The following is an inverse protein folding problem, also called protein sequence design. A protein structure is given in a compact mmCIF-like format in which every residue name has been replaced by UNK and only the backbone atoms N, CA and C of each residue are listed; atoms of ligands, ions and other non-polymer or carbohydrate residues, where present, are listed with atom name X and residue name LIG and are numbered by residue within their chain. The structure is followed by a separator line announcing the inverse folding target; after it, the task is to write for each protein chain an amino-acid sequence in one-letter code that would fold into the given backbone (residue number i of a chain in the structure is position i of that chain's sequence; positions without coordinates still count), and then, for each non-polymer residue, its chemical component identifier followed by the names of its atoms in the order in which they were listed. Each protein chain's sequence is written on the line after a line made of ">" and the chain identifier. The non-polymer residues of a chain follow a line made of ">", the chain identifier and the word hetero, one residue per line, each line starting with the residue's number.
data_IF_848181117192
#
_entry.id   IF_848181117192
#
_cell.length_a   1.000
_cell.length_b   1.000
_cell.length_c   1.000
_cell.angle_alpha   90.00
_cell.angle_beta   90.00
_cell.angle_gamma   90.00
#
_symmetry.space_group_name_H-M   'P 1'
#
loop_
_entity.id
_entity.type
_entity.pdbx_description
1 polymer ?
#
# COMPACT_ATOMS: atom_id res chain seq x y z
N UNK A 1 -22.89 0.86 5.64
CA UNK A 1 -21.76 1.39 6.37
C UNK A 1 -20.49 2.24 5.23
N UNK A 2 -20.34 3.10 5.32
CA UNK A 2 -19.85 3.71 4.63
C UNK A 2 -18.47 3.84 5.23
N UNK A 3 -16.99 3.47 3.81
CA UNK A 3 -15.39 3.63 4.63
C UNK A 3 -15.05 4.59 4.90
N UNK A 4 -15.61 6.09 4.31
CA UNK A 4 -14.90 7.56 4.69
C UNK A 4 -15.21 7.47 6.41
N UNK A 5 -16.02 6.89 6.99
CA UNK A 5 -16.54 6.87 8.67
C UNK A 5 -15.36 6.15 9.38
N UNK A 6 -14.67 5.25 9.13
CA UNK A 6 -13.77 4.20 9.10
C UNK A 6 -12.27 4.46 9.38
N UNK A 7 -12.24 4.61 7.99
CA UNK A 7 -11.01 5.47 7.43
C UNK A 7 -10.15 6.37 7.01
N UNK A 8 -9.27 6.94 7.61
CA UNK A 8 -8.25 7.93 7.05
C UNK A 8 -7.91 8.18 5.37
N UNK A 9 -8.98 8.75 4.90
CA UNK A 9 -8.81 9.00 3.44
C UNK A 9 -7.88 10.17 3.20
N UNK A 10 -7.71 10.82 4.10
CA UNK A 10 -6.57 12.43 3.93
C UNK A 10 -5.42 11.99 3.07
N UNK A 11 -5.14 13.02 1.81
CA UNK A 11 -4.03 12.56 1.50
C UNK A 11 -4.16 11.67 0.40
N UNK A 12 -5.12 10.80 0.05
CA UNK A 12 -5.54 9.88 -1.18
C UNK A 12 -6.42 10.84 -1.94
N UNK A 13 -6.52 10.10 -3.58
CA UNK A 13 -6.57 10.64 -4.31
C UNK A 13 -8.39 9.90 -4.56
N UNK A 14 -9.52 10.68 -4.05
CA UNK A 14 -10.52 10.28 -4.46
C UNK A 14 -11.46 10.35 -5.77
N UNK A 15 -12.03 9.49 -6.11
CA UNK A 15 -12.78 9.63 -7.34
C UNK A 15 -14.19 9.91 -7.61
N UNK A 16 -14.76 9.91 -8.09
CA UNK A 16 -16.20 10.48 -8.36
C UNK A 16 -16.30 9.47 -9.72
N UNK A 17 -17.37 8.68 -9.18
CA UNK A 17 -17.51 7.58 -10.60
C UNK A 17 -19.00 6.97 -10.27
N UNK A 18 -20.24 7.37 -11.16
CA UNK A 18 -21.32 7.17 -11.05
C UNK A 18 -22.20 7.71 -9.92
N UNK A 19 -21.66 9.25 -9.53
CA UNK A 19 -22.05 9.81 -8.44
C UNK A 19 -21.69 9.40 -7.37
N UNK A 20 -20.75 8.28 -7.01
CA UNK A 20 -20.34 7.50 -5.60
C UNK A 20 -18.67 8.17 -5.56
N UNK A 21 -18.67 8.38 -4.36
CA UNK A 21 -17.33 8.87 -4.30
C UNK A 21 -16.34 7.45 -3.85
N UNK A 22 -15.11 6.89 -4.55
CA UNK A 22 -14.33 5.61 -4.66
C UNK A 22 -13.08 6.10 -4.12
N UNK A 23 -12.62 4.88 -3.36
CA UNK A 23 -11.22 4.87 -3.52
C UNK A 23 -10.82 3.64 -4.08
N UNK A 24 -9.61 3.55 -4.95
CA UNK A 24 -8.59 2.54 -5.01
C UNK A 24 -8.10 1.67 -4.13
N UNK A 25 -8.02 0.87 -4.01
CA UNK A 25 -7.33 -0.13 -2.87
C UNK A 25 -5.92 -0.43 -3.30
N UNK A 26 -5.86 -0.60 -4.59
CA UNK A 26 -4.82 -0.54 -5.42
C UNK A 26 -4.22 0.29 -6.37
N UNK A 27 -3.20 0.40 -6.33
CA UNK A 27 -2.01 1.05 -7.99
C UNK A 27 -3.22 0.20 -8.94
N UNK A 28 -3.14 1.45 -9.60
CA UNK A 28 -3.83 1.12 -11.37
C UNK A 28 -2.71 1.13 -11.93
N UNK A 29 -2.09 0.41 -12.87
CA UNK A 29 -1.57 0.58 -14.23
C UNK A 29 -1.89 1.68 -15.05
N UNK A 30 -0.87 2.62 -15.41
CA UNK A 30 -1.57 3.85 -16.42
C UNK A 30 -1.36 3.41 -17.74
N UNK A 31 -2.16 2.96 -18.43
CA UNK A 31 -2.63 2.99 -19.41
C UNK A 31 -2.00 3.46 -20.83
N UNK A 32 -1.51 4.93 -20.27
CA UNK A 32 -0.89 5.55 -21.40
C UNK A 32 -0.43 6.76 -20.54
N UNK A 33 0.80 7.18 -21.35
CA UNK A 33 2.24 8.06 -20.50
C UNK A 33 0.98 9.27 -20.56
N UNK A 34 1.22 10.25 -19.65
CA UNK A 34 0.34 11.32 -19.93
C UNK A 34 0.68 12.53 -20.50
N UNK A 35 0.45 12.68 -21.51
CA UNK A 35 0.50 13.38 -22.62
C UNK A 35 0.13 14.71 -22.37
N UNK A 36 1.19 15.86 -21.88
CA UNK A 36 1.09 17.37 -21.95
C UNK A 36 -0.21 18.22 -20.82
N UNK A 37 0.03 17.58 -19.96
CA UNK A 37 -0.65 18.16 -18.66
C UNK A 37 0.16 18.45 -17.44
N UNK A 38 0.44 19.79 -16.86
CA UNK A 38 1.29 19.94 -15.53
C UNK A 38 -0.16 19.46 -14.60
N UNK A 39 0.15 18.04 -14.55
CA UNK A 39 -0.53 17.63 -13.47
C UNK A 39 0.35 17.93 -12.06
N UNK A 40 -0.61 18.19 -10.88
CA UNK A 40 -0.05 19.15 -9.72
C UNK A 40 0.63 19.00 -8.66
N UNK A 41 0.76 17.14 -8.78
CA UNK A 41 1.21 16.02 -8.18
C UNK A 41 1.67 14.42 -8.38
N UNK A 42 2.75 13.66 -7.91
CA UNK A 42 2.98 12.17 -8.14
C UNK A 42 2.58 11.53 -6.91
N UNK A 43 2.14 10.54 -7.51
CA UNK A 43 2.30 9.39 -6.10
C UNK A 43 3.44 9.07 -5.45
N UNK A 44 3.47 9.19 -3.99
CA UNK A 44 5.04 9.02 -3.16
C UNK A 44 5.71 8.45 -4.00
N UNK A 45 4.54 7.20 -3.89
CA UNK A 45 4.99 5.50 -3.91
C UNK A 45 5.72 4.90 -5.08
N UNK A 46 4.28 5.05 -6.04
CA UNK A 46 4.36 4.33 -6.95
C UNK A 46 4.34 5.34 -8.59
N UNK A 47 4.68 6.71 -8.05
CA UNK A 47 5.21 7.89 -8.95
C UNK A 47 3.79 8.06 -10.13
N UNK A 48 2.78 7.23 -10.00
CA UNK A 48 1.62 7.82 -10.57
C UNK A 48 1.04 9.11 -10.12
N UNK A 49 0.48 9.77 -11.63
CA UNK A 49 0.14 11.07 -11.74
C UNK A 49 -1.21 10.96 -10.66
N UNK A 50 -1.35 12.25 -10.02
CA UNK A 50 -2.22 12.39 -9.08
C UNK A 50 -3.34 13.94 -9.97
N UNK A 51 -4.40 13.75 -9.58
CA UNK A 51 -5.55 14.43 -10.07
C UNK A 51 -5.75 15.51 -9.38
N UNK A 52 -5.47 15.69 -8.02
CA UNK A 52 -6.09 16.32 -6.86
C UNK A 52 -5.01 17.13 -6.41
N UNK A 53 -4.41 18.32 -6.36
CA UNK A 53 -2.72 19.07 -5.92
C UNK A 53 -2.74 18.73 -4.50
N UNK A 54 -3.91 18.18 -3.62
CA UNK A 54 -4.14 17.74 -2.57
C UNK A 54 -3.42 16.41 -1.93
N UNK A 55 -3.49 15.41 -3.10
CA UNK A 55 -3.34 13.81 -2.86
C UNK A 55 -1.52 14.20 -3.00
N UNK A 56 -1.73 13.18 -1.76
CA UNK A 56 -0.33 12.28 -2.05
C UNK A 56 -0.05 10.97 -2.52
N UNK A 57 -1.00 10.42 -2.33
CA UNK A 57 -1.51 8.78 -2.88
C UNK A 57 -2.22 8.66 -3.78
N UNK A 58 -2.57 7.85 -4.73
CA UNK A 58 -3.19 7.13 -5.99
C UNK A 58 -4.33 6.27 -5.32
N UNK A 59 -3.88 5.17 -4.13
CA UNK A 59 -4.30 4.14 -3.88
C UNK A 59 -4.56 4.28 -1.87
N UNK A 60 -5.17 3.37 -1.51
CA UNK A 60 -5.22 3.40 -0.50
C UNK A 60 -3.95 2.30 -0.01
N UNK A 61 -3.67 1.29 -0.49
CA UNK A 61 -2.21 0.69 -0.26
C UNK A 61 -0.92 1.82 -0.29
N UNK A 62 -1.25 2.52 -1.50
CA UNK A 62 0.07 2.89 -1.48
C UNK A 62 0.32 4.14 -0.30
N UNK A 63 -0.60 4.94 0.23
CA UNK A 63 -0.98 5.38 2.22
C UNK A 63 -0.41 4.57 3.01
N UNK A 64 -1.22 3.19 3.11
CA UNK A 64 -0.49 2.52 4.64
C UNK A 64 0.75 1.71 3.80
N UNK A 65 1.56 1.51 2.88
CA UNK A 65 2.85 0.92 2.56
C UNK A 65 3.65 2.35 2.93
N UNK A 66 3.36 3.87 3.01
CA UNK A 66 3.75 5.01 3.55
C UNK A 66 4.19 5.49 5.06
N UNK A 67 2.59 5.18 5.07
CA UNK A 67 1.83 5.62 6.27
C UNK A 67 1.04 4.65 7.31
N UNK A 68 1.56 3.84 7.74
CA UNK A 68 1.10 2.35 8.04
C UNK A 68 0.40 2.66 9.57
N UNK A 69 0.57 3.39 9.99
CA UNK A 69 0.05 3.42 11.50
C UNK A 69 -1.24 4.72 11.19
N UNK A 70 -1.26 5.60 10.42
CA UNK A 70 -2.48 6.39 9.52
C UNK A 70 -3.38 6.44 9.34
N UNK A 71 -4.28 5.01 9.67
CA UNK A 71 -5.26 3.85 8.60
C UNK A 71 -6.76 4.39 9.18
N UNK A 72 -6.54 4.07 10.31
CA UNK A 72 -8.33 3.75 11.01
C UNK A 72 -8.33 5.56 11.73
N UNK A 73 -9.10 6.15 11.96
CA UNK A 73 -10.27 7.23 12.20
C UNK A 73 -9.84 6.78 14.12
N UNK A 74 -10.27 5.85 14.61
CA UNK A 74 -10.17 5.32 15.74
C UNK A 74 -9.15 3.68 15.89
N UNK A 75 -8.41 4.28 16.32
CA UNK A 75 -7.21 2.87 16.73
C UNK A 75 -7.59 2.24 17.46
N UNK A 76 -8.36 2.28 18.50
CA UNK A 76 -9.28 1.36 19.52
C UNK A 76 -10.37 0.54 19.06
N UNK A 77 -11.00 1.26 17.53
CA UNK A 77 -11.73 -0.06 17.19
C UNK A 77 -11.93 -1.01 16.64
N UNK A 78 -12.48 -2.00 16.88
CA UNK A 78 -12.07 -3.91 17.02
C UNK A 78 -11.68 -3.78 15.51
N UNK A 79 -11.94 -3.26 14.47
CA UNK A 79 -11.63 -3.06 13.71
C UNK A 79 -9.66 -2.97 13.17
N UNK A 80 -9.71 -2.17 13.57
CA UNK A 80 -8.31 -1.42 13.68
C UNK A 80 -7.77 -2.33 14.67
N UNK A 81 -7.65 -3.17 16.09
CA UNK A 81 -7.37 -4.20 16.47
C UNK A 81 -6.99 -5.36 15.51
N UNK A 82 -7.91 -5.80 14.73
CA UNK A 82 -7.95 -7.20 14.09
C UNK A 82 -7.17 -6.98 13.25
N UNK A 83 -6.96 -5.69 12.70
CA UNK A 83 -5.95 -5.49 11.28
C UNK A 83 -4.69 -5.15 12.08
N UNK A 84 -4.32 -4.49 13.37
CA UNK A 84 -2.97 -4.45 13.77
C UNK A 84 -2.83 -5.92 14.00
N UNK A 85 -3.15 -7.03 14.59
CA UNK A 85 -3.37 -8.34 15.21
C UNK A 85 -2.65 -9.16 13.38
N UNK A 86 -3.71 -9.08 12.67
CA UNK A 86 -3.18 -9.69 11.23
C UNK A 86 -2.05 -9.29 11.06
N UNK A 87 -1.91 -8.00 10.64
CA UNK A 87 -0.96 -7.57 10.20
C UNK A 87 0.39 -8.22 10.95
N UNK A 88 0.48 -7.82 12.50
CA UNK A 88 1.69 -8.44 12.96
C UNK A 88 1.96 -10.04 13.00
N UNK A 89 0.86 -10.49 12.44
CA UNK A 89 1.12 -12.41 12.16
C UNK A 89 1.99 -12.04 10.99
N UNK A 90 1.17 -11.36 9.85
CA UNK A 90 2.22 -11.67 8.36
C UNK A 90 3.60 -10.97 8.56
N UNK A 91 3.63 -9.86 9.42
CA UNK A 91 5.27 -9.94 9.53
C UNK A 91 6.08 -10.81 10.24
N UNK A 92 5.48 -11.46 10.95
CA UNK A 92 6.09 -12.90 11.73
C UNK A 92 6.36 -13.94 10.68
N UNK A 93 5.37 -14.22 9.63
CA UNK A 93 5.49 -15.02 8.82
C UNK A 93 6.41 -14.74 7.74
N UNK A 94 6.23 -13.64 7.27
CA UNK A 94 7.14 -13.31 6.28
C UNK A 94 9.04 -12.96 6.87
N UNK A 95 9.06 -12.62 8.16
CA UNK A 95 10.10 -12.90 8.86
C UNK A 95 11.03 -14.31 8.87
N UNK A 96 9.75 -14.87 9.10
CA UNK A 96 10.62 -16.78 9.53
C UNK A 96 10.64 -17.30 8.12
N UNK A 97 9.55 -16.59 6.70
CA UNK A 97 10.41 -17.12 5.85
C UNK A 97 11.65 -16.66 5.06
N UNK A 98 11.91 -15.33 5.41
CA UNK A 98 13.38 -14.68 4.84
C UNK A 98 14.16 -15.27 5.91
N UNK A 99 14.10 -15.64 6.97
CA UNK A 99 14.96 -16.34 7.71
C UNK A 99 15.45 -17.93 7.01
N UNK A 100 14.22 -18.50 6.93
CA UNK A 100 14.58 -19.94 6.07
C UNK A 100 15.31 -19.76 4.89
N UNK A 101 14.90 -18.71 3.74
CA UNK A 101 15.59 -18.53 2.50
C UNK A 101 17.22 -18.59 2.94
N UNK A 102 17.78 -17.59 3.80
CA UNK A 102 18.69 -17.46 4.60
C UNK A 102 19.79 -18.74 4.58
N UNK A 103 18.73 -19.43 5.61
CA UNK A 103 19.96 -20.83 5.75
C UNK A 103 20.23 -21.81 4.47
N UNK A 104 19.21 -21.55 3.65
CA UNK A 104 19.40 -22.98 2.22
C UNK A 104 20.04 -22.54 1.61
N UNK A 105 20.60 -21.00 1.50
CA UNK A 105 22.09 -20.92 0.68
C UNK A 105 23.19 -21.06 0.80
N UNK A 106 23.73 -21.68 2.51
CA UNK A 106 24.43 -22.19 2.20
C UNK A 106 25.34 -23.57 2.38
N UNK A 107 24.56 -24.37 1.75
CA UNK A 107 24.91 -25.55 1.93
C UNK A 107 25.20 -26.32 0.19
N UNK A 108 26.00 -25.40 -0.81
CA UNK A 108 26.56 -25.13 -2.00
C UNK A 108 28.02 -25.35 -1.94
N UNK A 109 28.78 -26.74 -1.29
CA UNK A 109 30.31 -27.00 -1.19
C UNK A 109 30.37 -27.81 -2.75
N UNK A 110 31.07 -27.32 -3.26
CA UNK A 110 31.19 -28.24 -4.69
C UNK A 110 32.36 -28.92 -4.78
N UNK A 111 31.70 -30.05 -5.87
CA UNK A 111 32.92 -31.48 -5.71
C UNK A 111 33.86 -31.28 -5.97
N UNK A 112 35.17 -32.04 -5.38
CA UNK A 112 36.56 -31.78 -5.92
C UNK A 112 36.36 -32.39 -7.25
N UNK A 113 37.18 -31.66 -8.19
CA UNK A 113 37.34 -31.70 -9.64
C UNK A 113 38.75 -32.38 -9.30
N UNK A 114 38.63 -34.35 -10.15
CA UNK A 114 39.48 -34.93 -10.13
C UNK A 114 40.63 -34.45 -11.52
#
# INVERSE_FOLDING_TARGET
>A
ADVASLLDLRGVQLYTINHARVVFLRSRPQARPPKGAAMPSRCELDGRQLMDVGARFCSLRCKIEREPEDIFLDPDSPAAIAVRAHMGEIRRTEAAVAAATVIQSEDATPPPTR
#
